data_IF_717671479904
#
_entry.id   IF_717671479904
#
_cell.length_a   1.000
_cell.length_b   1.000
_cell.length_c   1.000
_cell.angle_alpha   90.00
_cell.angle_beta   90.00
_cell.angle_gamma   90.00
#
_symmetry.space_group_name_H-M   'P 1'
#
loop_
_entity.id
_entity.type
_entity.pdbx_description
1 polymer ?
#
# COMPACT_ATOMS: atom_id res chain seq x y z
N UNK A 1 -26.32 -2.85 19.52
CA UNK A 1 -26.93 -2.11 18.23
C UNK A 1 -27.95 -1.08 18.65
N UNK A 2 -27.09 0.05 18.76
CA UNK A 2 -27.83 1.01 18.98
C UNK A 2 -27.47 2.07 17.52
N UNK A 3 -28.01 2.75 16.94
CA UNK A 3 -27.84 3.67 15.69
C UNK A 3 -27.49 5.06 16.21
N UNK A 4 -26.73 5.58 16.14
CA UNK A 4 -26.64 7.13 16.09
C UNK A 4 -26.45 7.64 15.30
N UNK A 5 -27.32 8.89 15.14
CA UNK A 5 -27.15 9.46 13.93
C UNK A 5 -26.70 10.96 14.21
N UNK A 6 -25.54 11.42 13.53
CA UNK A 6 -25.47 12.98 13.41
C UNK A 6 -25.70 13.59 12.13
N UNK A 7 -27.17 14.09 12.37
CA UNK A 7 -28.27 14.84 11.16
C UNK A 7 -27.28 16.31 10.72
N UNK A 8 -27.34 16.64 9.66
CA UNK A 8 -27.50 18.08 8.88
C UNK A 8 -27.25 19.02 9.83
N UNK A 9 -26.21 19.85 9.97
CA UNK A 9 -26.24 21.08 11.25
C UNK A 9 -25.82 20.69 12.35
N UNK A 10 -25.52 19.08 12.78
CA UNK A 10 -24.87 18.76 13.93
C UNK A 10 -23.79 18.60 13.82
N UNK A 11 -23.16 18.79 15.39
CA UNK A 11 -21.68 18.28 15.59
C UNK A 11 -22.10 17.43 16.51
N UNK A 12 -21.21 16.65 16.85
CA UNK A 12 -20.95 15.25 17.74
C UNK A 12 -19.43 15.44 18.03
N UNK A 13 -19.52 15.40 19.30
CA UNK A 13 -17.56 14.67 19.25
C UNK A 13 -17.19 13.98 20.83
N UNK A 14 -15.99 13.26 20.81
CA UNK A 14 -15.91 12.40 22.28
C UNK A 14 -16.93 10.91 22.10
N UNK A 15 -17.29 10.67 20.73
CA UNK A 15 -18.55 9.74 21.12
C UNK A 15 -17.60 8.53 20.42
N UNK A 16 -17.84 7.59 21.69
CA UNK A 16 -17.23 6.22 21.67
C UNK A 16 -18.00 5.24 21.12
N UNK A 17 -18.07 4.09 19.80
CA UNK A 17 -18.90 3.36 19.33
C UNK A 17 -18.23 1.85 19.76
N UNK A 18 -18.84 1.07 20.43
CA UNK A 18 -18.58 -0.20 20.44
C UNK A 18 -19.05 -1.02 19.32
N UNK A 19 -18.45 -2.08 20.03
CA UNK A 19 -18.68 -3.07 18.65
C UNK A 19 -20.55 -3.54 18.82
N UNK A 20 -21.12 -3.56 17.42
CA UNK A 20 -22.40 -3.79 17.42
C UNK A 20 -23.39 -2.85 17.05
N UNK A 21 -22.65 -1.57 17.39
CA UNK A 21 -23.09 -0.17 17.04
C UNK A 21 -22.65 0.45 16.19
N UNK A 22 -23.54 1.71 15.24
CA UNK A 22 -23.40 1.88 14.34
C UNK A 22 -23.53 3.77 14.47
N UNK A 23 -22.51 4.69 14.20
CA UNK A 23 -22.36 5.64 14.25
C UNK A 23 -23.03 6.41 12.80
N UNK A 24 -23.97 6.55 12.14
CA UNK A 24 -24.12 7.57 10.95
C UNK A 24 -23.88 9.01 10.52
N UNK A 25 -22.98 9.38 10.21
CA UNK A 25 -23.06 11.34 9.98
C UNK A 25 -23.48 11.06 8.47
N UNK A 26 -24.77 11.88 8.83
CA UNK A 26 -25.41 12.17 7.55
C UNK A 26 -24.58 13.23 6.67
N UNK A 27 -25.27 13.55 5.27
CA UNK A 27 -24.65 14.78 4.54
C UNK A 27 -25.06 16.36 5.19
N UNK A 28 -23.79 16.40 5.94
CA UNK A 28 -23.54 18.07 6.25
C UNK A 28 -23.91 17.64 7.83
N UNK A 29 -23.38 16.79 8.44
CA UNK A 29 -23.47 16.57 9.96
C UNK A 29 -21.64 16.11 9.94
N UNK A 30 -21.44 16.84 11.16
CA UNK A 30 -20.00 16.59 11.83
C UNK A 30 -19.71 16.00 13.11
N UNK A 31 -18.54 14.79 12.90
CA UNK A 31 -18.07 14.56 14.19
C UNK A 31 -16.67 14.65 14.73
N UNK A 32 -16.74 14.58 15.94
CA UNK A 32 -14.96 14.98 15.83
C UNK A 32 -14.77 13.76 16.81
N UNK A 33 -13.34 13.33 16.94
CA UNK A 33 -12.65 12.74 18.11
C UNK A 33 -13.56 11.34 18.47
N UNK A 34 -14.28 10.96 17.33
CA UNK A 34 -14.92 9.58 17.58
C UNK A 34 -13.69 8.54 17.74
N UNK A 35 -14.00 7.12 18.52
CA UNK A 35 -13.12 6.22 19.00
C UNK A 35 -14.26 4.92 18.54
N UNK A 36 -13.62 4.52 17.99
CA UNK A 36 -14.02 2.71 17.29
C UNK A 36 -13.40 1.78 18.02
N UNK A 37 -14.09 0.67 19.26
CA UNK A 37 -13.59 -0.07 19.56
C UNK A 37 -14.63 -1.24 19.14
N UNK A 38 -13.44 -2.74 19.32
CA UNK A 38 -13.78 -4.44 19.56
C UNK A 38 -14.63 -4.27 20.40
N UNK A 39 -15.53 -5.43 19.88
CA UNK A 39 -16.70 -6.22 20.26
C UNK A 39 -15.69 -7.47 20.53
N UNK A 40 -16.35 -8.10 21.53
CA UNK A 40 -15.95 -9.17 22.35
C UNK A 40 -16.39 -10.60 21.52
N UNK A 41 -17.40 -10.11 20.89
CA UNK A 41 -18.69 -11.08 19.76
C UNK A 41 -19.04 -10.99 18.65
N UNK A 42 -18.66 -9.93 18.45
CA UNK A 42 -19.56 -9.51 17.12
C UNK A 42 -18.08 -8.41 16.32
N UNK A 43 -18.48 -7.71 15.18
CA UNK A 43 -17.70 -6.60 14.38
C UNK A 43 -17.15 -5.87 15.22
N UNK A 44 -16.11 -5.04 15.09
CA UNK A 44 -16.26 -3.70 16.05
C UNK A 44 -16.85 -2.25 15.62
N UNK A 45 -17.05 -1.47 16.47
CA UNK A 45 -18.30 -0.31 16.08
C UNK A 45 -17.50 0.16 15.04
N UNK A 46 -18.58 0.55 13.84
CA UNK A 46 -19.06 1.14 12.69
C UNK A 46 -19.18 2.30 12.39
N UNK A 47 -18.51 3.07 11.70
CA UNK A 47 -18.83 4.41 11.20
C UNK A 47 -19.31 4.96 9.89
N UNK A 48 -20.19 5.28 9.51
CA UNK A 48 -20.77 5.47 8.11
C UNK A 48 -20.50 6.98 7.64
N UNK A 49 -19.77 7.65 7.18
CA UNK A 49 -19.20 9.55 7.01
C UNK A 49 -20.03 9.15 5.67
N UNK A 50 -21.18 10.07 5.70
CA UNK A 50 -21.63 10.71 4.07
C UNK A 50 -21.37 12.60 4.47
N UNK A 51 -21.74 12.48 5.46
CA UNK A 51 -20.72 13.90 6.28
C UNK A 51 -19.75 14.58 5.97
N UNK A 52 -18.99 14.71 7.47
CA UNK A 52 -17.16 15.06 7.70
C UNK A 52 -17.34 14.82 8.75
N UNK A 53 -16.24 14.17 9.12
CA UNK A 53 -15.74 12.75 10.09
C UNK A 53 -14.06 13.63 10.62
N UNK A 54 -14.00 14.50 11.76
CA UNK A 54 -12.71 14.46 12.03
C UNK A 54 -11.65 13.71 13.29
N UNK A 55 -10.80 13.28 13.31
CA UNK A 55 -9.60 12.75 14.22
C UNK A 55 -10.51 11.41 14.57
N UNK A 56 -10.92 10.20 13.71
CA UNK A 56 -11.94 9.02 14.23
C UNK A 56 -10.36 8.48 14.36
N UNK A 57 -10.43 7.94 15.54
CA UNK A 57 -9.42 6.87 16.38
C UNK A 57 -9.96 5.25 15.88
N UNK A 58 -9.20 4.17 14.80
CA UNK A 58 -9.83 3.31 15.03
C UNK A 58 -8.58 2.01 15.18
N UNK A 59 -9.04 1.84 16.92
CA UNK A 59 -8.79 0.94 17.26
C UNK A 59 -8.77 -0.71 17.04
N UNK A 60 -10.25 -0.76 16.38
CA UNK A 60 -10.62 -1.79 16.70
C UNK A 60 -12.63 -1.48 15.62
N UNK A 61 -12.72 -2.43 14.69
CA UNK A 61 -13.76 -1.82 14.32
C UNK A 61 -13.51 -1.12 12.47
N UNK A 62 -14.48 -0.44 12.12
CA UNK A 62 -14.44 0.21 10.37
C UNK A 62 -14.90 1.62 10.27
N UNK A 63 -14.35 2.53 9.63
CA UNK A 63 -14.91 3.79 9.18
C UNK A 63 -14.81 3.71 7.85
N UNK A 64 -15.76 4.08 6.99
CA UNK A 64 -16.89 3.27 5.94
C UNK A 64 -17.07 5.38 5.50
N UNK A 65 -16.15 5.80 4.53
CA UNK A 65 -16.74 7.03 4.02
C UNK A 65 -17.22 6.57 2.93
N UNK A 66 -17.91 7.19 2.64
CA UNK A 66 -19.24 7.29 1.59
C UNK A 66 -19.17 7.87 0.73
N UNK A 67 -19.17 7.92 -0.48
CA UNK A 67 -19.85 8.85 -1.66
C UNK A 67 -20.31 10.26 -1.00
N UNK A 68 -19.36 11.33 -1.36
CA UNK A 68 -19.47 12.87 -0.93
C UNK A 68 -18.76 12.65 0.92
N UNK A 69 -18.71 11.64 1.34
CA UNK A 69 -18.15 11.65 2.82
C UNK A 69 -16.63 12.48 2.62
N UNK A 70 -16.22 13.17 4.04
CA UNK A 70 -14.84 13.19 4.09
C UNK A 70 -14.26 12.78 5.43
N UNK A 71 -13.47 12.03 5.75
CA UNK A 71 -12.56 12.01 6.54
C UNK A 71 -11.48 12.25 6.73
N UNK A 72 -10.95 13.30 8.07
CA UNK A 72 -9.78 13.86 7.63
C UNK A 72 -9.12 13.46 9.21
N UNK A 73 -7.57 13.15 9.06
CA UNK A 73 -6.73 12.53 10.44
C UNK A 73 -7.15 11.28 10.86
N UNK A 74 -7.67 10.52 10.35
CA UNK A 74 -8.31 9.39 11.35
C UNK A 74 -6.96 8.96 11.64
N UNK A 75 -6.77 7.89 12.81
CA UNK A 75 -5.86 7.28 13.01
C UNK A 75 -6.21 5.83 13.12
N UNK A 76 -5.90 4.72 12.40
CA UNK A 76 -6.08 3.22 12.25
C UNK A 76 -4.98 2.43 12.78
N UNK A 77 -4.97 1.63 13.93
CA UNK A 77 -3.92 1.45 14.88
C UNK A 77 -4.11 -0.19 15.49
N UNK A 78 -4.62 -0.77 14.55
CA UNK A 78 -4.64 -2.34 14.87
C UNK A 78 -4.94 -3.42 13.40
N UNK A 79 -4.57 -4.25 13.35
CA UNK A 79 -4.80 -5.35 12.54
C UNK A 79 -6.50 -5.18 12.33
N UNK A 80 -7.41 -5.11 13.38
CA UNK A 80 -9.02 -5.38 12.96
C UNK A 80 -9.34 -3.83 12.73
N UNK A 81 -8.42 -2.94 12.97
CA UNK A 81 -8.99 -2.07 12.66
C UNK A 81 -8.79 -1.36 10.77
N UNK A 82 -9.93 -0.83 10.38
CA UNK A 82 -10.41 -0.97 9.04
C UNK A 82 -10.99 0.77 8.35
N UNK A 83 -10.63 1.06 7.47
CA UNK A 83 -10.90 2.60 6.97
C UNK A 83 -11.48 2.31 5.41
N UNK A 84 -12.57 2.38 5.14
CA UNK A 84 -12.56 1.76 3.89
C UNK A 84 -13.25 3.26 3.05
N UNK A 85 -12.76 3.69 2.30
CA UNK A 85 -13.21 4.56 1.33
C UNK A 85 -13.68 4.23 0.31
N UNK A 86 -14.88 4.69 0.19
CA UNK A 86 -16.15 4.16 -0.94
C UNK A 86 -15.70 5.50 -2.63
N UNK A 87 -16.46 4.88 -3.58
CA UNK A 87 -16.42 5.57 -4.78
C UNK A 87 -16.90 7.25 -4.28
N UNK A 88 -15.92 7.97 -4.80
CA UNK A 88 -16.82 9.65 -4.44
C UNK A 88 -16.52 9.98 -3.09
N UNK A 89 -15.60 9.23 -1.99
CA UNK A 89 -15.16 9.65 -0.47
C UNK A 89 -14.03 10.04 -0.57
N UNK A 90 -13.85 10.56 0.11
CA UNK A 90 -12.34 10.89 0.37
C UNK A 90 -12.08 11.21 1.91
N UNK A 91 -10.55 10.84 1.88
CA UNK A 91 -9.62 11.10 3.29
C UNK A 91 -8.51 11.31 3.29
N UNK A 92 -8.06 12.22 4.15
CA UNK A 92 -6.78 13.17 3.94
C UNK A 92 -5.86 12.75 5.50
N UNK A 93 -4.48 12.85 5.87
CA UNK A 93 -3.94 12.84 6.53
C UNK A 93 -4.50 11.52 7.85
N UNK A 94 -4.91 10.61 7.01
CA UNK A 94 -4.94 9.26 7.76
C UNK A 94 -3.47 8.99 7.91
N UNK A 95 -3.36 8.27 9.98
CA UNK A 95 -2.28 7.70 10.04
C UNK A 95 -2.43 5.93 10.50
N UNK A 96 -1.91 5.17 9.43
CA UNK A 96 -1.87 3.75 9.10
C UNK A 96 -0.70 3.09 10.38
N UNK A 97 -1.02 2.10 11.27
CA UNK A 97 -0.33 1.78 11.75
C UNK A 97 -0.49 -0.01 12.44
N UNK A 98 0.51 -0.97 12.88
CA UNK A 98 -0.34 -1.89 13.90
C UNK A 98 -0.64 -2.87 13.37
N UNK A 99 -0.67 -3.32 11.74
CA UNK A 99 -1.78 -3.90 11.61
C UNK A 99 -3.38 -3.40 10.91
N UNK A 100 -3.25 -1.99 10.85
CA UNK A 100 -4.24 -0.93 10.34
C UNK A 100 -4.70 -1.57 8.65
N UNK A 101 -5.57 -1.52 8.03
CA UNK A 101 -5.51 -1.06 6.58
C UNK A 101 -6.95 -0.08 6.41
N UNK A 102 -6.52 0.27 4.83
CA UNK A 102 -7.13 1.62 4.18
C UNK A 102 -7.38 0.70 2.87
N UNK A 103 -8.56 0.76 2.90
CA UNK A 103 -8.96 0.14 1.40
C UNK A 103 -9.67 1.82 0.27
N UNK A 104 -9.17 1.80 -0.63
CA UNK A 104 -9.51 3.20 -1.07
C UNK A 104 -9.89 2.46 -2.85
N UNK A 105 -10.95 2.99 -2.94
CA UNK A 105 -12.41 2.29 -3.98
C UNK A 105 -12.35 1.12 -3.70
N UNK A 106 -12.95 0.71 -2.55
CA UNK A 106 -13.87 -0.50 -2.06
C UNK A 106 -15.16 -1.07 -2.51
N UNK A 107 -14.80 -1.39 -3.31
CA UNK A 107 -16.48 -1.57 -3.54
C UNK A 107 -16.67 -3.24 -3.80
N UNK A 108 -18.11 -3.33 -2.72
CA UNK A 108 -18.95 -4.71 -2.96
C UNK A 108 -19.09 -4.80 -3.61
N UNK A 109 -18.76 -5.22 -5.25
CA UNK A 109 -19.42 -5.64 -6.85
C UNK A 109 -20.95 -5.72 -7.00
N UNK A 110 -21.73 -5.67 -5.69
CA UNK A 110 -22.88 -6.17 -5.41
C UNK A 110 -24.28 -5.11 -5.18
N UNK A 111 -23.75 -4.21 -4.69
CA UNK A 111 -23.96 -2.53 -4.54
C UNK A 111 -25.10 -2.23 -6.03
N UNK A 112 -25.82 -2.67 -6.06
CA UNK A 112 -27.05 -2.35 -7.42
C UNK A 112 -27.07 -0.87 -7.08
N UNK A 113 -27.53 -0.25 -5.96
CA UNK A 113 -28.16 1.18 -5.44
C UNK A 113 -26.83 2.33 -5.75
N UNK A 114 -25.47 1.96 -5.61
CA UNK A 114 -24.43 2.67 -5.62
C UNK A 114 -24.52 3.66 -7.15
N UNK A 115 -24.93 4.99 -6.63
CA UNK A 115 -25.11 5.67 -8.31
C UNK A 115 -24.10 6.36 -8.99
N UNK A 116 -23.21 6.48 -7.95
CA UNK A 116 -21.48 7.21 -8.54
C UNK A 116 -20.44 6.21 -8.74
N UNK A 117 -20.42 4.87 -8.64
CA UNK A 117 -19.49 3.71 -9.32
C UNK A 117 -18.77 4.71 -10.51
N UNK A 118 -19.08 5.88 -10.82
CA UNK A 118 -18.02 6.82 -12.16
C UNK A 118 -17.22 7.87 -11.16
N UNK A 119 -16.97 8.07 -10.07
CA UNK A 119 -16.48 8.96 -9.38
C UNK A 119 -15.57 8.10 -8.06
N UNK A 120 -14.32 8.54 -8.54
CA UNK A 120 -12.85 8.47 -7.84
C UNK A 120 -12.96 8.68 -6.08
N UNK A 121 -12.46 7.32 -5.30
CA UNK A 121 -12.47 7.40 -4.35
C UNK A 121 -10.68 7.54 -3.84
N UNK A 122 -10.97 9.26 -3.26
CA UNK A 122 -9.20 9.96 -2.91
C UNK A 122 -8.92 9.51 -2.05
N UNK A 123 -7.52 9.47 -1.64
CA UNK A 123 -6.70 9.41 0.15
C UNK A 123 -5.62 10.28 -0.79
N UNK A 124 -5.20 11.20 0.32
CA UNK A 124 -3.86 12.13 0.58
C UNK A 124 -3.13 12.50 2.00
N UNK A 125 -1.75 12.48 1.37
CA UNK A 125 -1.33 12.48 2.31
C UNK A 125 -1.51 11.90 3.80
N UNK A 126 -1.49 10.99 3.39
CA UNK A 126 -1.34 9.77 4.39
C UNK A 126 -0.04 9.43 4.84
N UNK A 127 0.13 8.62 6.10
CA UNK A 127 1.82 8.39 6.89
C UNK A 127 1.36 6.54 6.93
N UNK A 128 2.04 5.39 6.39
CA UNK A 128 1.29 4.26 6.76
C UNK A 128 3.20 3.73 7.66
N UNK A 129 2.67 4.07 8.52
CA UNK A 129 3.77 3.25 9.26
C UNK A 129 3.99 1.84 9.35
N UNK A 130 5.14 1.15 10.61
CA UNK A 130 5.36 0.04 10.65
C UNK A 130 3.95 -1.28 10.82
N UNK A 131 3.37 -1.94 9.87
CA UNK A 131 2.98 -2.72 9.95
C UNK A 131 1.26 -2.19 9.19
N UNK A 132 1.30 -1.05 8.90
CA UNK A 132 0.06 -0.23 7.86
C UNK A 132 0.01 -0.64 6.74
N UNK A 133 -1.00 -0.91 6.06
CA UNK A 133 -1.25 -1.15 4.68
C UNK A 133 -2.40 -0.46 3.92
N UNK A 134 -2.21 0.27 2.62
CA UNK A 134 -2.86 0.52 1.94
C UNK A 134 -3.47 0.00 0.70
N UNK A 135 -4.46 -0.04 0.56
CA UNK A 135 -4.86 -1.13 -0.89
C UNK A 135 -5.32 -0.37 -1.46
N UNK A 136 -5.38 -0.24 -2.67
CA UNK A 136 -5.65 0.79 -3.89
C UNK A 136 -6.40 -0.10 -4.89
N UNK A 137 -7.85 0.04 -5.01
CA UNK A 137 -8.55 -0.98 -6.05
C UNK A 137 -8.65 -0.12 -7.28
N UNK A 138 -9.59 -0.33 -8.06
CA UNK A 138 -9.71 0.11 -9.53
C UNK A 138 -10.82 1.51 -8.81
N UNK A 139 -10.50 2.35 -9.78
CA UNK A 139 -10.43 3.61 -9.22
C UNK A 139 -10.64 4.66 -8.34
N UNK A 140 -9.47 4.09 -7.30
CA UNK A 140 -8.94 4.12 -5.78
C UNK A 140 -7.54 5.66 -6.99
N UNK A 141 -7.41 6.23 -5.65
CA UNK A 141 -6.31 7.00 -5.87
C UNK A 141 -5.78 7.71 -4.63
N UNK A 142 -4.67 6.87 -4.04
CA UNK A 142 -3.46 7.66 -3.32
C UNK A 142 -2.87 8.79 -3.80
N UNK A 143 -2.41 9.65 -2.96
CA UNK A 143 -1.45 10.97 -3.30
C UNK A 143 -0.85 11.57 -2.33
N UNK A 144 0.67 11.66 -2.17
CA UNK A 144 1.27 12.13 -1.42
C UNK A 144 1.16 11.15 0.08
N UNK A 145 1.49 10.16 0.05
CA UNK A 145 1.22 9.16 0.85
C UNK A 145 2.98 9.38 1.58
N UNK A 146 3.04 8.98 2.91
CA UNK A 146 4.62 8.62 3.59
C UNK A 146 4.60 7.40 3.66
N UNK A 147 5.29 6.60 3.10
CA UNK A 147 5.49 5.05 3.52
C UNK A 147 7.05 4.96 4.55
N UNK A 148 6.42 4.44 5.39
CA UNK A 148 7.55 4.52 6.44
C UNK A 148 8.08 3.16 6.56
N UNK A 149 9.24 3.04 7.42
CA UNK A 149 9.48 1.11 7.48
C UNK A 149 8.58 0.20 7.70
N UNK A 150 8.91 -0.68 6.68
CA UNK A 150 7.24 -1.65 7.40
C UNK A 150 5.76 -1.10 7.28
N UNK A 151 5.85 0.00 6.43
CA UNK A 151 4.50 -0.04 5.82
C UNK A 151 4.22 -0.41 4.06
N UNK A 152 3.13 -0.66 3.90
CA UNK A 152 2.89 -0.88 2.50
C UNK A 152 2.12 -0.27 2.01
N UNK A 153 2.03 0.75 0.44
CA UNK A 153 1.34 0.17 -0.44
C UNK A 153 0.71 -0.81 -1.60
N UNK A 154 -0.26 -1.51 -1.66
CA UNK A 154 -0.54 -2.15 -3.16
C UNK A 154 -1.58 -1.42 -3.62
N UNK A 155 -1.15 -1.65 -5.16
CA UNK A 155 -2.01 -1.00 -6.35
C UNK A 155 -2.16 -1.67 -7.07
N UNK A 156 -3.78 -2.31 -7.01
CA UNK A 156 -4.26 -3.17 -7.83
C UNK A 156 -4.45 -2.61 -9.35
N UNK A 157 -4.98 -3.71 -10.16
CA UNK A 157 -5.59 -3.36 -11.59
C UNK A 157 -6.25 -2.35 -11.43
N UNK A 158 -6.08 -0.89 -12.32
CA UNK A 158 -7.04 0.35 -11.89
C UNK A 158 -6.92 0.88 -10.78
N UNK A 159 -6.09 0.55 -9.97
CA UNK A 159 -5.83 1.93 -8.77
C UNK A 159 -4.67 2.56 -9.43
N UNK A 160 -4.13 3.86 -8.81
CA UNK A 160 -3.42 4.50 -8.81
C UNK A 160 -3.13 4.90 -7.43
N UNK A 161 -1.21 4.60 -7.86
CA UNK A 161 -0.58 5.63 -6.59
C UNK A 161 0.14 6.72 -7.51
N UNK A 162 0.02 7.75 -6.62
CA UNK A 162 0.81 8.88 -7.46
C UNK A 162 1.37 9.98 -6.59
N UNK A 163 3.11 10.35 -6.20
CA UNK A 163 3.44 11.40 -5.71
C UNK A 163 3.69 10.85 -4.05
N UNK A 164 4.08 9.67 -4.00
CA UNK A 164 3.87 9.50 -2.20
C UNK A 164 5.57 8.90 -2.23
N UNK A 165 5.96 9.44 -1.01
CA UNK A 165 7.49 9.43 -0.45
C UNK A 165 7.62 8.10 0.00
N UNK A 166 8.41 7.14 -0.59
CA UNK A 166 8.57 5.76 -0.20
C UNK A 166 9.62 5.89 0.51
N UNK A 167 9.66 5.43 1.70
CA UNK A 167 11.47 5.81 2.88
C UNK A 167 11.78 4.38 2.86
N UNK A 168 12.98 4.69 3.74
CA UNK A 168 13.76 3.40 4.30
C UNK A 168 12.74 2.53 4.75
N UNK A 169 12.80 1.18 4.17
CA UNK A 169 12.28 -0.05 4.37
C UNK A 169 10.49 -0.20 4.22
N UNK A 170 10.19 1.01 3.82
CA UNK A 170 8.78 1.27 2.93
C UNK A 170 8.21 0.56 1.75
N UNK A 171 7.71 0.01 1.30
CA UNK A 171 7.07 -0.58 0.33
C UNK A 171 5.83 -0.41 -0.47
N UNK A 172 6.53 -0.37 -1.83
CA UNK A 172 4.96 0.12 -3.00
C UNK A 172 5.37 -1.15 -3.80
N UNK A 173 4.11 -1.93 -3.73
CA UNK A 173 3.55 -3.20 -4.53
C UNK A 173 2.72 -2.44 -5.68
N UNK A 174 3.04 -3.13 -6.91
CA UNK A 174 2.08 -2.46 -7.88
C UNK A 174 1.86 -3.96 -8.49
N UNK A 175 0.60 -4.01 -8.93
CA UNK A 175 0.17 -4.95 -8.94
C UNK A 175 -0.28 -4.97 -10.95
N UNK A 176 -0.72 -6.03 -11.75
CA UNK A 176 -1.14 -6.28 -13.03
C UNK A 176 -1.65 -4.96 -13.77
N UNK A 177 -1.51 -4.31 -14.63
CA UNK A 177 -2.97 -3.16 -14.66
C UNK A 177 -2.64 -1.61 -13.99
N UNK A 178 -2.01 -1.82 -12.30
CA UNK A 178 -2.36 -1.32 -11.61
C UNK A 178 -1.16 0.59 -12.04
N UNK A 179 -1.27 1.35 -11.38
CA UNK A 179 -0.39 2.64 -12.21
C UNK A 179 0.35 2.83 -10.69
N UNK A 180 1.41 3.83 -10.88
CA UNK A 180 2.23 4.26 -9.83
C UNK A 180 2.95 5.73 -10.95
N UNK A 181 2.89 6.56 -10.25
CA UNK A 181 3.25 8.20 -11.06
C UNK A 181 3.56 9.05 -10.04
N UNK A 182 5.13 9.55 -10.48
CA UNK A 182 5.37 10.58 -9.84
C UNK A 182 6.36 9.97 -8.60
N UNK A 183 6.33 8.99 -8.03
CA UNK A 183 6.75 8.69 -6.56
C UNK A 183 8.09 8.73 -6.56
N UNK A 184 8.59 8.90 -4.82
CA UNK A 184 9.77 9.53 -4.20
C UNK A 184 10.21 8.47 -3.65
N UNK A 185 11.36 7.45 -4.31
CA UNK A 185 11.94 6.76 -3.68
C UNK A 185 13.03 6.89 -3.33
N UNK A 186 12.77 6.68 -1.83
CA UNK A 186 13.98 6.99 -1.01
C UNK A 186 15.07 6.02 -0.76
N UNK A 187 16.65 6.36 -0.20
CA UNK A 187 17.18 4.84 0.04
C UNK A 187 16.49 3.79 1.05
N UNK A 188 16.72 3.17 0.51
CA UNK A 188 16.24 1.96 1.09
C UNK A 188 14.86 1.33 1.43
N UNK A 189 13.97 2.27 0.48
CA UNK A 189 12.61 1.90 -0.11
C UNK A 189 12.81 0.99 -1.24
N UNK A 190 11.49 0.42 -1.58
CA UNK A 190 11.33 -0.63 -2.73
C UNK A 190 9.65 -0.22 -2.96
N UNK A 191 9.86 -0.63 -5.01
CA UNK A 191 9.00 -0.72 -5.56
C UNK A 191 9.34 -1.97 -5.99
N UNK A 192 7.56 -2.66 -5.89
CA UNK A 192 7.51 -4.20 -6.44
C UNK A 192 6.76 -4.20 -7.57
N UNK A 193 7.89 -4.29 -9.09
CA UNK A 193 6.89 -4.40 -10.24
C UNK A 193 6.28 -5.64 -10.49
N UNK A 194 4.80 -6.26 -10.67
CA UNK A 194 4.23 -7.27 -11.12
C UNK A 194 4.46 -7.12 -12.88
N UNK A 195 4.18 -8.35 -13.23
CA UNK A 195 4.18 -8.49 -14.99
C UNK A 195 3.06 -7.26 -15.73
N UNK A 196 3.06 -6.18 -16.09
CA UNK A 196 2.25 -5.35 -16.56
C UNK A 196 1.69 -4.29 -15.83
N UNK A 197 2.47 -4.45 -14.62
CA UNK A 197 2.24 -2.56 -14.05
C UNK A 197 2.42 -1.79 -14.65
N UNK A 198 2.45 -0.52 -14.44
CA UNK A 198 2.36 1.02 -15.32
C UNK A 198 3.40 1.73 -14.27
N UNK A 199 4.29 2.08 -14.62
CA UNK A 199 5.34 2.96 -13.97
C UNK A 199 5.83 4.27 -14.38
N UNK A 200 5.56 5.58 -14.33
CA UNK A 200 5.79 6.87 -14.83
C UNK A 200 6.55 7.88 -14.48
N UNK A 201 7.47 8.44 -14.39
CA UNK A 201 7.77 9.66 -14.08
C UNK A 201 8.01 9.83 -12.41
N UNK A 202 8.63 8.62 -12.44
CA UNK A 202 8.70 8.22 -10.74
C UNK A 202 10.54 8.17 -10.38
N UNK A 203 10.95 9.22 -9.50
CA UNK A 203 12.31 9.48 -9.06
C UNK A 203 13.09 8.78 -7.98
N UNK A 204 13.14 7.68 -8.53
CA UNK A 204 14.44 6.74 -8.00
C UNK A 204 15.67 6.67 -7.29
N UNK A 205 16.29 7.83 -7.33
CA UNK A 205 17.29 8.81 -7.18
C UNK A 205 17.54 7.96 -5.53
N UNK A 206 16.75 7.19 -4.58
CA UNK A 206 17.06 6.43 -3.33
C UNK A 206 16.78 4.81 -3.72
N UNK A 207 16.20 4.42 -4.95
CA UNK A 207 15.92 2.52 -5.20
C UNK A 207 16.76 2.02 -5.72
N UNK A 208 16.90 0.77 -5.21
CA UNK A 208 17.65 -0.23 -6.23
C UNK A 208 15.97 -0.96 -6.22
N UNK A 209 15.82 -1.37 -7.59
CA UNK A 209 14.68 -1.80 -8.19
C UNK A 209 15.24 -3.19 -7.99
N UNK A 210 14.90 -3.90 -7.17
CA UNK A 210 15.00 -5.22 -7.44
C UNK A 210 13.84 -6.29 -7.42
N UNK A 211 13.72 -6.29 -9.19
CA UNK A 211 12.72 -7.37 -9.12
C UNK A 211 12.85 -8.54 -9.11
N UNK A 212 12.09 -9.27 -8.69
CA UNK A 212 12.22 -10.50 -8.12
C UNK A 212 10.81 -11.17 -8.41
N UNK A 213 11.01 -12.09 -9.25
CA UNK A 213 10.22 -12.83 -10.19
C UNK A 213 10.31 -14.18 -9.66
N UNK A 214 9.46 -15.04 -9.05
CA UNK A 214 8.82 -15.81 -8.45
C UNK A 214 7.64 -16.58 -9.21
N UNK A 215 7.99 -17.88 -9.46
CA UNK A 215 6.86 -18.99 -9.83
C UNK A 215 5.82 -19.32 -8.60
N UNK A 216 4.69 -20.19 -9.35
CA UNK A 216 2.98 -20.17 -8.31
C UNK A 216 3.96 -21.29 -6.86
N UNK A 217 5.29 -21.72 -7.01
CA UNK A 217 5.78 -22.53 -5.88
C UNK A 217 6.93 -21.74 -4.65
N UNK A 218 6.63 -20.68 -5.29
CA UNK A 218 7.38 -19.62 -4.44
C UNK A 218 9.42 -19.81 -4.95
N UNK A 219 9.44 -20.27 -6.04
CA UNK A 219 10.96 -20.65 -6.59
C UNK A 219 10.99 -18.97 -7.15
N UNK A 220 12.13 -18.63 -7.25
CA UNK A 220 12.79 -17.49 -7.87
C UNK A 220 13.22 -18.00 -9.10
N UNK A 221 12.92 -17.07 -9.95
CA UNK A 221 13.18 -16.81 -11.24
C UNK A 221 13.90 -16.53 -12.06
N UNK A 222 14.13 -15.00 -11.45
CA UNK A 222 14.96 -14.34 -12.01
C UNK A 222 15.09 -12.58 -10.69
N UNK A 223 16.36 -12.60 -10.75
CA UNK A 223 16.66 -11.18 -9.89
C UNK A 223 16.94 -10.01 -10.85
N UNK A 224 16.71 -8.95 -10.49
CA UNK A 224 17.38 -7.36 -11.44
C UNK A 224 17.33 -6.17 -10.37
N UNK A 225 18.43 -5.62 -10.01
CA UNK A 225 18.28 -4.81 -9.18
C UNK A 225 19.35 -3.60 -10.01
N UNK A 226 18.64 -2.27 -9.68
CA UNK A 226 19.63 -1.30 -10.20
C UNK A 226 19.32 0.31 -9.63
N UNK A 227 20.22 0.65 -8.82
CA UNK A 227 20.37 2.06 -8.06
C UNK A 227 20.64 2.83 -8.84
N UNK A 228 19.93 4.35 -8.66
CA UNK A 228 20.32 5.61 -9.05
C UNK A 228 22.03 5.69 -8.70
N UNK A 229 22.22 7.09 -8.79
CA UNK A 229 23.68 7.46 -9.56
C UNK A 229 25.11 6.87 -8.39
N UNK A 230 24.76 5.94 -7.59
CA UNK A 230 25.98 5.86 -6.60
C UNK A 230 25.57 4.27 -6.05
N UNK A 231 26.72 3.62 -6.75
CA UNK A 231 27.39 2.61 -6.38
C UNK A 231 26.47 1.35 -5.13
N UNK A 232 26.29 0.52 -6.04
CA UNK A 232 25.93 -0.59 -5.26
C UNK A 232 26.73 -1.20 -4.37
N UNK A 233 26.00 -1.20 -3.14
CA UNK A 233 26.68 -2.25 -1.88
C UNK A 233 25.94 -2.85 -1.71
N UNK A 234 25.87 -4.32 -2.32
CA UNK A 234 25.31 -5.61 -2.19
C UNK A 234 23.85 -5.82 -1.75
N UNK A 235 23.71 -6.83 -3.14
CA UNK A 235 22.34 -7.66 -3.48
C UNK A 235 22.45 -8.78 -3.73
N UNK A 236 21.99 -9.77 -2.44
CA UNK A 236 21.98 -10.84 -3.46
C UNK A 236 20.43 -11.58 -3.44
N UNK A 237 20.20 -12.05 -4.51
CA UNK A 237 18.99 -12.75 -5.02
C UNK A 237 19.70 -14.03 -5.89
N UNK A 238 19.01 -15.23 -5.35
CA UNK A 238 19.47 -16.54 -5.90
C UNK A 238 17.94 -16.53 -6.47
N UNK A 239 18.39 -17.37 -8.15
CA UNK A 239 18.04 -18.25 -8.97
C UNK A 239 18.45 -17.77 -10.31
N UNK A 240 18.58 -18.44 -11.13
CA UNK A 240 18.84 -19.59 -12.31
C UNK A 240 17.86 -18.89 -13.65
N UNK A 241 18.89 -18.36 -14.53
CA UNK A 241 20.33 -17.99 -15.52
C UNK A 241 20.24 -16.82 -15.84
N UNK A 242 21.56 -16.36 -16.11
CA UNK A 242 21.98 -15.77 -17.06
C UNK A 242 22.15 -13.76 -16.67
N UNK A 243 22.74 -13.16 -16.11
CA UNK A 243 22.77 -12.31 -16.17
C UNK A 243 24.77 -11.49 -16.44
N UNK A 244 24.34 -10.26 -16.95
CA UNK A 244 25.79 -9.77 -17.28
C UNK A 244 25.56 -8.13 -16.19
N UNK A 245 27.21 -8.08 -15.75
CA UNK A 245 26.98 -7.54 -14.58
C UNK A 245 27.87 -6.49 -14.68
N UNK A 246 27.60 -5.04 -14.28
CA UNK A 246 28.53 -4.12 -14.31
C UNK A 246 29.29 -3.41 -12.75
N UNK A 247 30.75 -3.67 -12.68
CA UNK A 247 30.87 -3.17 -11.42
C UNK A 247 31.00 -3.85 -9.85
N UNK A 248 31.95 -4.95 -9.59
CA UNK A 248 32.01 -5.94 -8.58
C UNK A 248 30.73 -6.69 -8.50
N UNK A 249 30.01 -6.87 -9.18
CA UNK A 249 28.81 -7.85 -9.07
C UNK A 249 29.54 -9.04 -8.91
N UNK A 250 28.79 -10.42 -8.50
CA UNK A 250 29.14 -11.82 -8.40
C UNK A 250 27.68 -12.26 -8.96
N UNK A 251 28.11 -13.54 -9.99
CA UNK A 251 26.83 -14.18 -10.45
C UNK A 251 26.87 -15.50 -10.03
N UNK A 252 25.76 -15.87 -9.57
CA UNK A 252 25.35 -17.34 -9.48
C UNK A 252 24.64 -17.99 -10.38
N UNK A 253 25.11 -19.15 -10.86
CA UNK A 253 24.48 -20.32 -11.70
C UNK A 253 23.90 -21.50 -11.16
N UNK A 254 22.22 -22.00 -11.40
CA UNK A 254 22.07 -23.11 -10.66
C UNK A 254 22.73 -24.44 -11.83
N UNK A 255 22.50 -25.64 -11.62
CA UNK A 255 22.77 -26.97 -12.16
C UNK A 255 21.66 -26.86 -13.37
N UNK A 256 22.73 -27.38 -14.33
CA UNK A 256 21.90 -26.99 -15.48
C UNK A 256 21.64 -25.77 -15.95
N UNK A 257 22.24 -25.18 -15.48
CA UNK A 257 21.99 -23.86 -16.64
C UNK A 257 23.72 -23.67 -17.33
N UNK A 258 23.49 -22.44 -18.29
CA UNK A 258 24.81 -22.42 -19.23
C UNK A 258 24.71 -20.54 -19.31
N UNK A 259 25.44 -20.30 -17.91
CA UNK A 259 26.22 -18.69 -18.84
C UNK A 259 26.26 -18.87 -20.20
N UNK A 260 25.89 -17.87 -20.98
CA UNK A 260 26.30 -17.70 -22.07
C UNK A 260 26.82 -16.04 -22.45
N UNK A 261 28.29 -15.96 -22.67
CA UNK A 261 28.46 -14.28 -22.75
C UNK A 261 28.72 -13.54 -21.50
N UNK A 262 29.17 -13.85 -20.09
CA UNK A 262 29.76 -13.41 -19.19
C UNK A 262 30.81 -12.32 -19.36
N UNK A 263 30.81 -10.70 -19.37
CA UNK A 263 32.02 -10.05 -19.55
C UNK A 263 32.40 -9.55 -18.30
N UNK A 264 33.72 -9.97 -17.58
CA UNK A 264 33.88 -9.05 -16.16
C UNK A 264 34.54 -7.44 -17.06
N UNK A 265 34.14 -6.95 -16.31
CA UNK A 265 34.79 -5.13 -16.11
C UNK A 265 35.72 -4.88 -14.98
N UNK A 266 36.85 -4.42 -14.82
CA UNK A 266 37.08 -4.06 -13.87
C UNK A 266 37.54 -4.65 -12.83
N UNK A 267 38.24 -5.36 -12.28
CA UNK A 267 38.42 -5.74 -11.10
C UNK A 267 38.03 -7.22 -10.72
N UNK A 268 36.31 -7.01 -10.75
CA UNK A 268 35.95 -7.86 -10.03
C UNK A 268 35.73 -9.36 -10.32
N UNK A 269 36.46 -10.24 -9.11
CA UNK A 269 36.03 -11.67 -9.18
C UNK A 269 35.25 -12.82 -9.61
N UNK A 270 35.13 -13.20 -10.70
CA UNK A 270 34.10 -13.92 -11.35
C UNK A 270 34.42 -15.82 -10.59
N UNK A 271 33.77 -15.98 -9.74
CA UNK A 271 33.96 -17.14 -8.69
C UNK A 271 32.72 -18.20 -9.42
N UNK A 272 32.98 -19.25 -10.06
CA UNK A 272 31.75 -20.64 -10.49
C UNK A 272 32.15 -21.54 -9.20
N UNK A 273 31.08 -21.78 -9.08
CA UNK A 273 30.86 -23.11 -8.44
C UNK A 273 30.14 -23.95 -8.82
N UNK A 274 30.36 -25.15 -9.17
CA UNK A 274 29.87 -26.53 -9.90
C UNK A 274 28.89 -27.36 -8.82
N UNK A 275 27.86 -28.00 -8.90
CA UNK A 275 27.20 -28.78 -8.10
C UNK A 275 27.45 -29.99 -8.71
N UNK A 276 28.40 -30.54 -8.23
CA UNK A 276 28.47 -32.33 -8.32
C UNK A 276 30.05 -32.57 -7.50
N UNK A 277 30.01 -32.82 -6.20
CA UNK A 277 31.02 -33.46 -5.77
C UNK A 277 29.82 -34.21 -4.52
N UNK A 278 29.17 -34.87 -4.54
CA UNK A 278 27.93 -35.30 -3.66
C UNK A 278 26.40 -36.02 -4.62
#
# INVERSE_FOLDING_TARGET
MAQIIVSSGQSSSGLTISGGDTLLVESGGLVQDTHLLQSSTEWGGVELVYGSSIRTQIDFGSQTVESGGFSISAVVSSNDGYQNIRNGGSASFSTLQGGAEVDVAYDDYNDVDDIDHSALAVVTSDTVESGGALYVYSQGIVSGTVVLSQGSIDVYSGGVASGDTISSGGLLIIEKNGSAVHEIVQSGGLILEKPGAIISDTDTDGVLAGLVVIDNNNTLISSWAQSGDRVLNDIRLSATSSSNFYGGGNVILAAGEVARACRQLNGGLMKLVLPLDL
#
